data_IF_358199701646
#
_entry.id   IF_358199701646
#
_cell.length_a   1.000
_cell.length_b   1.000
_cell.length_c   1.000
_cell.angle_alpha   90.00
_cell.angle_beta   90.00
_cell.angle_gamma   90.00
#
_symmetry.space_group_name_H-M   'P 1'
#
loop_
_entity.id
_entity.type
_entity.pdbx_description
1 polymer ?
#
# COMPACT_ATOMS: atom_id res chain seq x y z
N UNK A 1 -15.04 -13.48 -22.54
CA UNK A 1 -14.42 -13.92 -21.65
C UNK A 1 -13.85 -13.26 -20.26
N UNK A 2 -13.56 -14.10 -18.98
CA UNK A 2 -13.78 -13.37 -17.64
C UNK A 2 -12.35 -13.04 -17.54
N UNK A 3 -12.50 -11.68 -16.69
CA UNK A 3 -11.04 -11.19 -16.59
C UNK A 3 -10.40 -11.87 -15.19
N UNK A 4 -9.52 -12.32 -14.84
CA UNK A 4 -8.37 -12.73 -13.72
C UNK A 4 -8.82 -11.67 -12.81
N UNK A 5 -8.50 -12.48 -11.65
CA UNK A 5 -8.41 -11.19 -10.12
C UNK A 5 -6.67 -10.44 -11.09
N UNK A 6 -5.73 -11.02 -11.58
CA UNK A 6 -4.54 -9.70 -11.54
C UNK A 6 -4.96 -9.27 -12.80
N UNK A 7 -5.45 -9.25 -13.67
CA UNK A 7 -6.15 -8.30 -14.67
C UNK A 7 -7.26 -7.36 -14.29
N UNK A 8 -7.99 -7.62 -13.53
CA UNK A 8 -8.75 -6.35 -12.34
C UNK A 8 -8.25 -6.13 -11.48
N UNK A 9 -7.02 -6.24 -10.53
CA UNK A 9 -6.13 -5.69 -9.62
C UNK A 9 -5.21 -4.87 -10.26
N UNK A 10 -4.62 -5.04 -11.91
CA UNK A 10 -3.58 -4.16 -12.37
C UNK A 10 -4.67 -2.99 -12.73
N UNK A 11 -5.93 -2.94 -13.36
CA UNK A 11 -6.75 -2.27 -14.04
C UNK A 11 -7.28 -1.12 -13.31
N UNK A 12 -7.67 -1.69 -12.09
CA UNK A 12 -8.14 -1.21 -10.26
C UNK A 12 -6.81 -0.06 -9.83
N UNK A 13 -5.50 -0.60 -9.65
CA UNK A 13 -4.80 0.49 -9.67
C UNK A 13 -4.18 1.28 -10.67
N UNK A 14 -4.41 1.12 -11.57
CA UNK A 14 -3.71 2.16 -12.64
C UNK A 14 -5.15 3.50 -12.50
N UNK A 15 -6.25 3.04 -12.44
CA UNK A 15 -7.44 3.61 -12.40
C UNK A 15 -7.40 5.00 -10.81
N UNK A 16 -7.31 4.07 -10.00
CA UNK A 16 -6.58 5.03 -8.68
C UNK A 16 -5.74 6.06 -8.53
N UNK A 17 -4.56 5.66 -9.27
CA UNK A 17 -3.16 5.96 -9.57
C UNK A 17 -3.20 7.43 -10.42
N UNK A 18 -4.44 7.12 -11.49
CA UNK A 18 -4.81 8.70 -12.46
C UNK A 18 -5.72 9.08 -11.69
N UNK A 19 -6.19 8.89 -10.54
CA UNK A 19 -7.11 9.83 -9.97
C UNK A 19 -8.55 9.60 -10.15
N UNK A 20 -9.10 8.44 -11.05
CA UNK A 20 -10.50 8.12 -11.68
C UNK A 20 -10.80 7.80 -10.64
N UNK A 21 -10.98 7.06 -9.75
CA UNK A 21 -11.26 6.15 -9.11
C UNK A 21 -12.03 6.60 -7.25
N UNK A 22 -13.40 7.38 -7.73
CA UNK A 22 -13.70 8.29 -6.33
C UNK A 22 -14.84 7.03 -5.87
N UNK A 23 -15.37 6.44 -6.50
CA UNK A 23 -16.54 5.63 -5.53
C UNK A 23 -15.78 4.02 -6.52
N UNK A 24 -16.78 2.99 -5.74
CA UNK A 24 -17.18 1.82 -6.05
C UNK A 24 -17.57 1.17 -7.19
N UNK A 25 -18.51 2.31 -7.49
CA UNK A 25 -19.21 2.74 -9.26
C UNK A 25 -18.42 2.77 -10.14
N UNK A 26 -17.53 3.94 -9.63
CA UNK A 26 -16.52 4.48 -10.56
C UNK A 26 -15.83 3.61 -11.28
N UNK A 27 -15.17 2.88 -9.95
CA UNK A 27 -14.40 1.56 -10.35
C UNK A 27 -15.07 0.52 -11.50
N UNK A 28 -16.27 0.29 -11.41
CA UNK A 28 -17.05 -1.25 -11.73
C UNK A 28 -17.38 -0.42 -13.41
N UNK A 29 -17.75 1.12 -13.53
CA UNK A 29 -17.76 1.33 -14.65
C UNK A 29 -16.92 1.43 -15.42
N UNK A 30 -15.68 2.45 -15.10
CA UNK A 30 -14.13 2.09 -15.42
C UNK A 30 -13.59 0.60 -16.05
N UNK A 31 -14.40 -0.64 -15.37
CA UNK A 31 -13.80 -1.71 -16.10
C UNK A 31 -14.48 -2.10 -17.01
N UNK A 32 -15.62 -1.88 -16.61
CA UNK A 32 -16.78 -2.32 -18.03
C UNK A 32 -16.72 -1.60 -19.34
N UNK A 33 -15.94 -0.27 -18.88
CA UNK A 33 -15.39 0.45 -20.44
C UNK A 33 -14.14 -0.36 -20.48
N UNK A 34 -13.39 -0.85 -20.33
CA UNK A 34 -12.45 -1.98 -21.00
C UNK A 34 -12.38 -3.41 -20.64
N UNK A 35 -13.98 -3.80 -21.28
CA UNK A 35 -14.27 -4.95 -21.20
C UNK A 35 -14.06 -6.15 -19.89
N UNK A 36 -13.88 -5.19 -18.86
CA UNK A 36 -13.95 -6.17 -17.75
C UNK A 36 -15.11 -6.09 -16.31
N UNK A 37 -16.64 -6.98 -17.14
CA UNK A 37 -17.27 -6.64 -15.94
C UNK A 37 -17.05 -7.37 -14.32
N UNK A 38 -17.41 -7.41 -13.59
CA UNK A 38 -17.31 -8.03 -12.18
C UNK A 38 -18.28 -7.37 -11.33
N UNK A 39 -18.78 -8.08 -10.37
CA UNK A 39 -20.04 -8.05 -9.34
C UNK A 39 -19.53 -6.70 -8.92
N UNK A 40 -20.60 -6.54 -7.63
CA UNK A 40 -20.08 -5.46 -6.84
C UNK A 40 -19.29 -6.03 -5.78
N UNK A 41 -19.73 -7.69 -5.07
CA UNK A 41 -19.26 -7.86 -4.29
C UNK A 41 -17.15 -8.43 -4.73
N UNK A 42 -17.50 -8.84 -5.85
CA UNK A 42 -15.79 -9.30 -6.57
C UNK A 42 -14.97 -7.73 -6.64
N UNK A 43 -15.76 -6.35 -6.84
CA UNK A 43 -14.97 -5.17 -6.77
C UNK A 43 -14.62 -5.01 -5.24
N UNK A 44 -16.06 -4.80 -4.04
CA UNK A 44 -15.50 -4.59 -3.08
C UNK A 44 -14.40 -5.48 -2.76
N UNK A 45 -14.26 -6.78 -2.64
CA UNK A 45 -12.96 -8.22 -2.62
C UNK A 45 -11.98 -7.64 -2.88
N UNK A 46 -11.71 -7.02 -4.33
CA UNK A 46 -10.43 -6.60 -4.89
C UNK A 46 -10.04 -5.24 -4.04
N UNK A 47 -11.23 -4.42 -3.47
CA UNK A 47 -10.68 -3.15 -2.74
C UNK A 47 -10.22 -3.96 -1.64
N UNK A 48 -10.28 -4.81 -1.14
CA UNK A 48 -9.80 -4.75 0.77
C UNK A 48 -8.82 -5.96 0.16
N UNK A 49 -8.79 -6.20 -0.79
CA UNK A 49 -7.16 -7.26 -0.91
C UNK A 49 -5.73 -5.87 -1.80
N UNK A 50 -6.04 -5.01 -2.29
CA UNK A 50 -5.34 -4.28 -2.48
C UNK A 50 -5.24 -3.14 -1.88
N UNK A 51 -5.60 -3.03 -0.52
CA UNK A 51 -5.34 -2.06 0.53
C UNK A 51 -6.09 -0.94 0.45
N UNK A 52 -6.97 -0.76 -0.54
CA UNK A 52 -7.22 0.53 -0.95
C UNK A 52 -8.21 1.23 0.06
N UNK A 53 -7.94 2.49 0.39
CA UNK A 53 -8.71 3.05 1.28
C UNK A 53 -9.66 4.50 0.89
N UNK A 54 -10.94 4.69 1.09
CA UNK A 54 -11.62 5.87 0.26
C UNK A 54 -11.30 6.79 1.51
N UNK A 55 -10.57 8.08 0.60
CA UNK A 55 -10.56 9.17 1.16
C UNK A 55 -11.33 10.58 0.68
N UNK A 56 -11.26 12.00 1.20
CA UNK A 56 -11.89 12.83 0.54
C UNK A 56 -11.39 12.66 -0.88
N UNK A 57 -10.65 12.57 -1.94
CA UNK A 57 -10.70 12.30 -2.83
C UNK A 57 -10.71 11.53 -3.73
N UNK A 58 -10.75 10.25 -3.31
CA UNK A 58 -11.11 9.13 -3.66
C UNK A 58 -10.63 7.78 -2.84
N UNK A 59 -10.01 6.74 -3.99
CA UNK A 59 -9.44 5.86 -3.79
C UNK A 59 -8.00 6.09 -3.59
N UNK A 60 -7.37 5.75 -2.16
CA UNK A 60 -5.86 5.70 -2.21
C UNK A 60 -5.29 4.25 -1.69
N UNK A 61 -4.37 3.70 -2.04
CA UNK A 61 -3.69 2.59 -1.54
C UNK A 61 -3.31 2.75 -0.15
N UNK A 62 -3.33 1.96 0.56
CA UNK A 62 -2.49 1.84 1.63
C UNK A 62 -1.23 2.48 2.37
N UNK A 63 -0.27 1.92 1.19
CA UNK A 63 1.03 2.11 1.23
C UNK A 63 1.39 3.79 0.56
N UNK A 64 0.27 4.53 -0.42
CA UNK A 64 0.46 5.29 -0.47
C UNK A 64 0.25 6.62 0.64
N UNK A 65 -0.78 6.09 1.66
CA UNK A 65 -0.57 7.16 2.31
C UNK A 65 -0.17 6.97 4.08
N UNK A 66 0.68 5.73 4.01
CA UNK A 66 1.75 5.58 4.67
C UNK A 66 3.23 5.99 3.83
N UNK A 67 3.59 6.31 3.00
CA UNK A 67 4.48 7.18 2.46
C UNK A 67 4.49 8.43 2.82
N UNK A 68 3.00 9.21 3.37
CA UNK A 68 3.54 10.60 3.32
C UNK A 68 3.63 10.75 4.73
N UNK A 69 3.25 9.42 5.65
CA UNK A 69 4.06 9.64 7.07
C UNK A 69 5.08 9.26 7.52
N UNK A 70 6.32 9.02 6.52
CA UNK A 70 7.16 8.32 6.83
C UNK A 70 8.11 9.83 6.38
N UNK A 71 9.28 9.86 7.36
CA UNK A 71 9.96 11.51 7.84
C UNK A 71 10.79 11.29 7.07
N UNK A 72 11.39 9.60 7.74
CA UNK A 72 12.80 9.74 7.30
C UNK A 72 12.88 8.29 7.43
N UNK A 73 14.23 7.28 6.99
CA UNK A 73 14.41 5.76 6.88
C UNK A 73 16.16 5.90 7.16
N UNK A 74 16.32 5.43 8.16
CA UNK A 74 17.70 4.97 8.52
C UNK A 74 18.48 3.09 8.48
N UNK A 75 19.37 2.99 7.42
CA UNK A 75 19.46 1.90 7.70
C UNK A 75 20.77 1.67 8.85
N UNK A 76 21.01 0.85 9.26
CA UNK A 76 21.57 0.39 10.69
C UNK A 76 21.42 -1.12 10.82
N UNK A 77 21.95 -1.92 9.94
CA UNK A 77 22.07 -3.29 9.62
C UNK A 77 22.36 -3.78 10.75
N UNK A 78 21.55 -5.15 10.99
CA UNK A 78 20.42 -5.14 10.19
C UNK A 78 19.21 -5.00 11.33
N UNK A 79 18.88 -3.75 11.30
CA UNK A 79 17.85 -2.58 11.04
C UNK A 79 17.41 -1.36 10.35
N UNK A 80 16.37 -1.11 10.21
CA UNK A 80 15.82 0.02 9.61
C UNK A 80 15.19 0.96 10.48
N UNK A 81 15.78 1.86 11.07
CA UNK A 81 14.94 3.22 11.83
C UNK A 81 13.63 3.52 10.94
N UNK A 82 12.63 3.67 11.16
CA UNK A 82 12.00 4.58 10.62
C UNK A 82 11.06 5.66 11.48
N UNK A 83 11.17 6.75 10.87
CA UNK A 83 10.70 8.07 11.51
C UNK A 83 9.37 8.60 11.12
N UNK A 84 8.75 8.49 11.77
CA UNK A 84 7.22 9.22 11.69
C UNK A 84 6.13 10.23 12.28
N UNK A 85 5.63 11.00 12.07
CA UNK A 85 5.35 12.21 13.03
C UNK A 85 4.39 11.65 14.13
N UNK A 86 4.11 12.14 15.42
CA UNK A 86 3.87 11.39 16.35
C UNK A 86 2.47 11.05 16.32
N UNK A 87 2.44 9.92 17.19
CA UNK A 87 1.39 8.90 17.49
C UNK A 87 0.73 8.12 15.66
N UNK A 88 1.59 8.04 14.92
CA UNK A 88 1.67 7.10 13.37
C UNK A 88 2.51 6.37 13.05
N UNK A 89 3.28 5.96 14.37
CA UNK A 89 4.05 4.62 13.88
C UNK A 89 3.87 3.54 13.86
N UNK A 90 2.70 3.37 14.90
CA UNK A 90 2.11 2.15 15.00
C UNK A 90 0.86 1.66 13.44
N UNK A 91 0.52 2.62 12.92
CA UNK A 91 -0.18 2.81 11.84
C UNK A 91 0.68 2.70 10.61
N UNK A 92 2.11 3.10 10.47
CA UNK A 92 2.98 2.60 9.45
C UNK A 92 3.38 1.09 9.73
N UNK A 93 3.84 0.66 10.77
CA UNK A 93 4.86 -0.46 10.88
C UNK A 93 3.54 -1.31 10.80
N UNK A 94 2.20 -1.32 10.66
CA UNK A 94 0.85 -2.20 10.62
C UNK A 94 0.83 -2.29 8.89
N UNK A 95 1.10 -1.45 8.32
CA UNK A 95 1.06 -1.55 6.83
C UNK A 95 2.18 -2.22 6.21
N UNK A 96 3.74 -1.91 6.98
CA UNK A 96 5.05 -2.67 6.51
C UNK A 96 4.92 -4.20 7.05
N UNK A 97 3.77 -4.16 7.73
CA UNK A 97 3.51 -5.93 8.40
C UNK A 97 3.16 -6.48 7.24
N UNK A 98 1.62 -5.71 6.67
CA UNK A 98 0.93 -6.50 5.78
C UNK A 98 1.68 -6.71 4.70
N UNK A 99 2.23 -5.43 3.96
CA UNK A 99 3.11 -5.84 2.35
C UNK A 99 3.48 -7.20 2.43
N UNK A 100 4.23 -8.00 3.88
CA UNK A 100 4.85 -9.06 3.87
C UNK A 100 5.70 -8.92 2.84
N UNK A 101 7.02 -8.03 3.29
CA UNK A 101 7.99 -7.94 2.57
C UNK A 101 8.89 -9.67 2.93
N UNK A 102 9.15 -10.66 1.76
CA UNK A 102 9.94 -11.44 2.60
C UNK A 102 11.04 -11.09 3.50
N UNK A 103 11.94 -10.10 3.16
CA UNK A 103 13.47 -9.78 4.28
C UNK A 103 13.51 -8.84 5.32
N UNK A 104 11.65 -8.74 5.75
CA UNK A 104 11.33 -8.26 6.96
C UNK A 104 10.77 -9.52 8.05
N UNK A 105 11.50 -9.16 9.24
CA UNK A 105 11.20 -10.36 10.02
C UNK A 105 10.22 -9.45 11.32
N UNK A 106 9.99 -8.47 11.03
CA UNK A 106 9.04 -7.86 12.04
C UNK A 106 9.12 -6.09 11.98
N UNK A 107 8.23 -5.77 13.18
CA UNK A 107 8.35 -4.59 13.29
C UNK A 107 8.09 -4.17 14.42
N UNK A 108 9.00 -3.08 15.36
CA UNK A 108 8.61 -2.83 16.87
C UNK A 108 8.06 -1.06 16.42
N UNK A 109 7.08 -0.81 16.98
CA UNK A 109 6.62 0.79 16.65
C UNK A 109 6.69 1.20 18.13
N UNK A 110 7.13 2.79 18.56
CA UNK A 110 6.75 3.48 19.35
C UNK A 110 5.64 4.41 19.34
N UNK A 111 6.17 5.53 19.71
CA UNK A 111 5.23 6.75 19.07
C UNK A 111 5.34 7.05 17.65
N UNK A 112 6.64 7.32 17.34
CA UNK A 112 6.72 8.12 16.26
C UNK A 112 8.36 7.53 15.72
N UNK A 113 8.77 6.17 15.97
CA UNK A 113 9.54 5.83 15.35
C UNK A 113 9.47 4.31 15.48
N UNK A 114 9.75 3.47 14.23
CA UNK A 114 9.66 2.05 13.66
C UNK A 114 11.31 1.70 13.71
N UNK A 115 11.37 0.61 14.65
CA UNK A 115 12.33 -0.55 14.23
C UNK A 115 11.53 -1.85 13.82
N UNK A 116 12.45 -1.92 11.75
CA UNK A 116 12.40 -3.14 11.19
C UNK A 116 13.39 -4.05 11.26
N UNK A 117 13.55 -5.32 11.43
CA UNK A 117 14.07 -6.40 11.51
C UNK A 117 14.51 -7.07 10.55
N UNK A 118 15.29 -7.13 9.70
CA UNK A 118 15.91 -6.88 8.17
C UNK A 118 16.29 -8.69 8.41
N UNK A 119 16.12 -9.66 7.98
CA UNK A 119 16.23 -10.82 7.95
C UNK A 119 17.64 -11.23 7.15
N UNK A 120 17.87 -10.43 6.04
CA UNK A 120 19.07 -10.71 4.96
C UNK A 120 19.68 -9.15 4.72
N UNK A 121 20.57 -9.33 3.50
CA UNK A 121 21.16 -7.96 2.99
C UNK A 121 20.28 -7.74 1.75
N UNK A 122 20.14 -6.41 1.39
CA UNK A 122 18.95 -5.79 0.83
C UNK A 122 17.86 -5.39 1.13
N UNK A 123 17.60 -6.50 2.09
CA UNK A 123 15.90 -5.70 2.35
C UNK A 123 15.46 -4.31 2.80
N UNK A 124 17.00 -4.00 3.36
CA UNK A 124 16.37 -2.70 3.83
C UNK A 124 16.47 -1.26 2.69
N UNK A 125 17.09 -2.09 2.02
CA UNK A 125 16.87 -1.76 -0.02
C UNK A 125 15.66 -1.69 -0.19
N UNK A 126 14.77 -2.79 -0.54
CA UNK A 126 13.43 -3.00 -0.80
C UNK A 126 12.15 -2.08 0.60
N UNK A 127 12.41 -2.22 1.23
CA UNK A 127 12.02 -1.22 2.20
C UNK A 127 12.51 0.13 2.19
N UNK A 128 13.23 0.66 1.76
CA UNK A 128 13.41 1.87 1.26
C UNK A 128 12.56 2.54 -0.04
N UNK A 129 12.52 1.21 -0.81
CA UNK A 129 12.18 1.90 -1.77
C UNK A 129 10.52 1.44 -1.62
N UNK A 130 10.23 1.02 -0.96
CA UNK A 130 8.29 0.71 -0.88
C UNK A 130 7.85 1.89 -0.50
N UNK A 131 8.98 2.32 0.60
CA UNK A 131 8.44 4.11 1.53
C UNK A 131 9.10 5.21 0.96
N UNK A 132 9.51 5.12 -0.22
CA UNK A 132 10.07 6.30 -0.79
C UNK A 132 9.12 7.21 -1.40
N UNK A 133 9.19 8.30 -1.03
CA UNK A 133 8.32 9.59 -1.72
C UNK A 133 8.19 9.22 -3.18
N UNK A 134 7.16 9.30 -4.29
CA UNK A 134 7.49 9.22 -5.52
C UNK A 134 7.58 10.82 -5.84
N UNK A 135 8.58 10.98 -6.33
CA UNK A 135 9.04 12.25 -6.94
C UNK A 135 10.13 12.68 -6.65
#
# INVERSE_FOLDING_TARGET
>A
MTPTKSQRHHAILDMVNRGYAHTQQDIAQALARRGMRATQATISRDIQELGLVRSGEGYRSSVSLVRELVLSIELVEPVAVIKTPPGTANLVARRIDEAGLPGIAGTVAGDDTIIAVLRKPGAGRALKELLAHAG
#
